data_IF_062139359996
#
_entry.id   IF_062139359996
#
_cell.length_a   1.000
_cell.length_b   1.000
_cell.length_c   1.000
_cell.angle_alpha   90.00
_cell.angle_beta   90.00
_cell.angle_gamma   90.00
#
_symmetry.space_group_name_H-M   'P 1'
#
loop_
_entity.id
_entity.type
_entity.pdbx_description
1 polymer ?
#
# COMPACT_ATOMS: atom_id res chain seq x y z
N UNK A 1 -6.01 20.05 -6.72
CA UNK A 1 -7.39 20.20 -6.61
C UNK A 1 -7.17 18.79 -6.55
N UNK A 2 -7.07 17.87 -5.48
CA UNK A 2 -7.18 16.26 -5.78
C UNK A 2 -8.24 15.69 -6.28
N UNK A 3 -8.90 15.70 -7.36
CA UNK A 3 -9.97 14.97 -8.02
C UNK A 3 -10.38 13.63 -7.08
N UNK A 4 -11.70 13.09 -6.77
CA UNK A 4 -12.03 11.91 -6.94
C UNK A 4 -11.35 11.11 -7.99
N UNK A 5 -10.10 10.12 -7.58
CA UNK A 5 -9.31 8.97 -8.84
C UNK A 5 -10.55 7.98 -8.30
N UNK A 6 -11.60 8.08 -8.81
CA UNK A 6 -12.15 7.24 -9.03
C UNK A 6 -11.71 6.65 -10.19
N UNK A 7 -11.14 5.29 -10.48
CA UNK A 7 -10.34 4.79 -12.10
C UNK A 7 -11.41 4.74 -13.25
N UNK A 8 -10.78 5.97 -13.74
CA UNK A 8 -11.68 6.32 -15.25
C UNK A 8 -11.54 5.05 -16.37
N UNK A 9 -11.25 4.31 -16.14
CA UNK A 9 -10.78 2.90 -17.18
C UNK A 9 -11.92 1.94 -16.52
N UNK A 10 -12.92 2.43 -15.18
CA UNK A 10 -14.30 1.17 -15.54
C UNK A 10 -15.15 1.64 -16.94
N UNK A 11 -15.45 1.29 -17.82
CA UNK A 11 -16.14 0.81 -18.65
C UNK A 11 -17.45 0.63 -17.85
N UNK A 12 -18.46 1.15 -17.30
CA UNK A 12 -19.86 0.71 -16.69
C UNK A 12 -19.81 1.61 -16.45
N UNK A 13 -21.85 1.96 -15.94
CA UNK A 13 -22.55 2.18 -15.51
C UNK A 13 -22.34 2.83 -14.22
N UNK A 14 -21.78 3.76 -13.82
CA UNK A 14 -21.47 4.36 -12.60
C UNK A 14 -22.49 4.17 -11.67
N UNK A 15 -23.05 3.55 -11.17
CA UNK A 15 -23.93 2.88 -9.62
C UNK A 15 -23.80 4.32 -9.19
N UNK A 16 -24.72 5.67 -9.26
CA UNK A 16 -24.93 6.48 -8.28
C UNK A 16 -25.09 6.62 -7.40
N UNK A 17 -25.68 5.39 -6.31
CA UNK A 17 -25.91 4.75 -5.35
C UNK A 17 -24.16 4.91 -4.24
N UNK A 18 -22.89 4.74 -5.18
CA UNK A 18 -22.12 4.99 -4.52
C UNK A 18 -21.15 6.47 -4.85
N UNK A 19 -21.60 7.13 -4.95
CA UNK A 19 -21.23 8.81 -5.69
C UNK A 19 -21.91 9.57 -4.60
N UNK A 20 -20.54 10.14 -3.45
CA UNK A 20 -20.76 10.78 -2.14
C UNK A 20 -21.38 12.18 -2.46
N UNK A 21 -22.67 12.59 -1.81
CA UNK A 21 -23.68 13.32 -2.23
C UNK A 21 -23.40 14.62 -0.60
N UNK A 22 -23.47 15.26 -0.73
CA UNK A 22 -23.48 15.86 0.45
C UNK A 22 -24.91 16.74 0.55
N UNK A 23 -25.69 16.47 1.97
CA UNK A 23 -27.14 16.16 2.33
C UNK A 23 -26.65 17.15 3.55
N UNK A 24 -26.56 18.07 4.07
CA UNK A 24 -26.63 19.14 5.27
C UNK A 24 -25.25 18.77 5.28
N UNK A 25 -25.33 18.13 7.19
CA UNK A 25 -23.72 17.78 7.80
C UNK A 25 -23.12 16.89 6.50
N UNK A 26 -23.85 15.84 6.61
CA UNK A 26 -23.56 14.26 5.79
C UNK A 26 -23.15 14.35 4.58
N UNK A 27 -22.10 13.40 4.17
CA UNK A 27 -21.39 13.74 3.10
C UNK A 27 -20.88 12.30 2.75
N UNK A 28 -21.37 11.45 2.25
CA UNK A 28 -21.06 10.25 1.89
C UNK A 28 -22.09 9.48 0.51
N UNK A 29 -21.79 8.36 0.24
CA UNK A 29 -23.06 7.87 -0.75
C UNK A 29 -24.41 7.55 -0.55
N UNK A 30 -25.47 7.41 -1.10
CA UNK A 30 -26.01 6.87 -0.55
C UNK A 30 -25.99 4.98 -0.11
N UNK A 31 -25.51 4.46 -0.43
CA UNK A 31 -24.80 3.18 0.08
C UNK A 31 -24.06 2.70 1.00
N UNK A 32 -23.47 4.14 1.45
CA UNK A 32 -22.60 3.90 2.38
C UNK A 32 -23.16 3.40 3.93
N UNK A 33 -24.50 3.84 3.75
CA UNK A 33 -25.01 3.40 5.61
C UNK A 33 -24.78 4.48 6.36
N UNK A 34 -23.69 5.02 6.47
CA UNK A 34 -22.60 5.33 7.62
C UNK A 34 -23.22 7.00 8.14
N UNK A 35 -24.25 7.80 7.64
CA UNK A 35 -24.33 9.19 7.43
C UNK A 35 -23.01 9.75 7.87
N UNK A 36 -21.83 9.69 7.52
CA UNK A 36 -20.27 10.03 7.35
C UNK A 36 -20.09 11.42 7.53
N UNK A 37 -19.94 12.38 7.93
CA UNK A 37 -20.18 13.51 8.26
C UNK A 37 -18.77 14.48 6.98
N UNK A 38 -19.31 15.69 6.41
CA UNK A 38 -18.60 16.42 6.02
C UNK A 38 -16.70 16.60 6.25
N UNK A 39 -17.00 17.15 7.60
CA UNK A 39 -16.18 17.62 8.65
C UNK A 39 -14.78 16.19 8.64
N UNK A 40 -15.40 15.15 8.46
CA UNK A 40 -14.78 13.74 8.48
C UNK A 40 -14.28 13.48 7.08
N UNK A 41 -14.70 13.46 6.36
CA UNK A 41 -13.55 13.51 5.20
C UNK A 41 -13.19 14.61 4.71
N UNK A 42 -13.40 16.26 5.73
CA UNK A 42 -11.96 17.00 5.01
C UNK A 42 -10.75 16.33 6.07
N UNK A 43 -10.99 16.28 7.43
CA UNK A 43 -9.98 15.75 7.96
C UNK A 43 -9.44 14.55 7.26
N UNK A 44 -10.26 13.35 6.86
CA UNK A 44 -9.00 12.39 6.24
C UNK A 44 -8.60 12.63 4.93
N UNK A 45 -8.79 13.96 4.12
CA UNK A 45 -8.42 14.70 2.90
C UNK A 45 -6.65 15.42 3.59
N UNK A 46 -6.95 16.22 4.67
CA UNK A 46 -6.07 17.11 5.25
C UNK A 46 -4.67 15.82 6.01
N UNK A 47 -4.97 14.49 6.47
CA UNK A 47 -4.38 13.76 6.87
C UNK A 47 -3.33 13.40 5.82
N UNK A 48 -4.46 12.41 4.52
CA UNK A 48 -3.59 11.94 3.85
C UNK A 48 -2.72 12.72 2.63
N UNK A 49 -2.95 13.81 2.89
CA UNK A 49 -1.92 14.76 1.79
C UNK A 49 -1.18 15.18 2.86
N UNK A 50 -1.16 15.29 4.68
CA UNK A 50 -0.19 15.77 5.26
C UNK A 50 0.95 14.59 5.23
N UNK A 51 0.59 13.20 5.40
CA UNK A 51 1.23 11.97 5.16
C UNK A 51 2.04 11.87 3.96
N UNK A 52 1.33 12.26 2.26
CA UNK A 52 1.74 12.00 1.51
C UNK A 52 2.88 12.89 1.02
N UNK A 53 2.99 14.15 1.19
CA UNK A 53 3.78 14.57 1.58
C UNK A 53 5.30 14.74 3.01
N UNK A 54 5.05 14.11 3.62
CA UNK A 54 5.68 13.99 4.92
C UNK A 54 6.57 12.40 3.90
N UNK A 55 6.08 11.70 3.82
CA UNK A 55 6.79 10.15 2.98
C UNK A 55 6.92 10.83 1.49
N UNK A 56 7.12 11.74 1.22
CA UNK A 56 7.61 12.37 -0.10
C UNK A 56 7.09 11.88 -1.60
N UNK A 57 8.15 12.48 -2.26
CA UNK A 57 7.81 11.77 -3.83
C UNK A 57 7.34 10.38 -4.55
N UNK A 58 6.48 10.36 -5.37
CA UNK A 58 5.75 9.44 -5.65
C UNK A 58 4.68 8.99 -4.41
N UNK A 59 4.03 9.12 -3.67
CA UNK A 59 2.84 9.16 -2.56
C UNK A 59 1.91 9.48 -3.11
N UNK A 60 0.73 8.60 -3.21
CA UNK A 60 -0.31 9.35 -4.11
C UNK A 60 -1.78 9.61 -2.55
N UNK A 61 -2.11 10.12 -1.70
CA UNK A 61 -2.94 9.89 -0.79
C UNK A 61 -4.66 9.84 -1.69
N UNK A 62 -5.35 8.78 -0.91
CA UNK A 62 -6.66 8.15 -1.24
C UNK A 62 -7.32 8.24 -0.21
N UNK A 63 -8.88 8.78 -0.34
CA UNK A 63 -9.60 8.97 0.33
C UNK A 63 -11.16 8.31 0.16
N UNK A 64 -11.51 7.52 0.85
CA UNK A 64 -12.79 6.59 0.53
C UNK A 64 -13.62 6.25 1.87
N UNK A 65 -14.84 5.70 0.90
CA UNK A 65 -15.75 5.60 2.64
C UNK A 65 -16.21 3.81 2.51
N UNK A 66 -16.26 3.43 3.99
CA UNK A 66 -16.43 2.28 4.29
C UNK A 66 -17.06 2.35 5.63
N UNK A 67 -18.62 2.64 5.91
CA UNK A 67 -19.34 3.22 7.01
C UNK A 67 -18.16 3.93 7.72
N UNK A 68 -18.00 5.29 7.58
CA UNK A 68 -16.93 5.78 7.47
C UNK A 68 -16.34 6.83 6.71
N UNK A 69 -15.28 7.71 6.66
CA UNK A 69 -14.18 8.53 6.08
C UNK A 69 -13.12 7.32 6.10
N UNK A 70 -12.60 6.78 5.58
CA UNK A 70 -11.04 6.68 5.26
C UNK A 70 -10.00 6.72 4.40
N UNK A 71 -8.80 6.69 4.81
CA UNK A 71 -7.36 7.05 4.10
C UNK A 71 -6.45 6.07 3.91
N UNK A 72 -5.88 6.50 3.39
CA UNK A 72 -4.42 5.57 2.70
C UNK A 72 -4.03 6.49 1.86
N UNK A 73 -2.62 6.53 1.95
CA UNK A 73 -0.95 6.84 1.05
C UNK A 73 -0.24 5.89 0.39
N UNK A 74 -0.72 5.42 -0.72
CA UNK A 74 0.24 4.37 -1.37
C UNK A 74 1.17 5.01 -2.89
N UNK A 75 2.23 3.74 -2.47
CA UNK A 75 3.22 3.95 -3.46
C UNK A 75 3.63 2.86 -4.15
N UNK A 76 3.11 1.96 -5.67
CA UNK A 76 3.05 1.19 -6.12
C UNK A 76 2.20 0.00 -5.06
N UNK A 77 2.92 -1.14 -4.31
CA UNK A 77 2.70 -1.77 -3.81
C UNK A 77 2.30 -1.85 -2.32
N UNK A 78 3.05 -0.50 -1.92
CA UNK A 78 3.13 -0.14 -0.28
C UNK A 78 1.71 1.06 -0.28
N UNK A 79 1.16 0.71 0.86
CA UNK A 79 0.51 1.47 1.57
C UNK A 79 0.25 2.01 2.96
N UNK A 80 0.50 3.05 3.21
CA UNK A 80 0.46 3.95 4.51
C UNK A 80 -1.33 4.07 4.91
N UNK A 81 -1.69 3.50 6.52
CA UNK A 81 -2.62 4.12 7.01
C UNK A 81 -2.77 4.24 8.52
N UNK A 82 -4.01 4.96 8.77
CA UNK A 82 -4.20 4.74 10.13
C UNK A 82 -3.82 4.22 11.13
N UNK A 83 -3.49 3.74 12.13
CA UNK A 83 -3.48 2.61 13.64
C UNK A 83 -3.92 3.07 14.41
N UNK A 84 -4.92 2.50 15.43
CA UNK A 84 -4.89 2.82 16.77
C UNK A 84 -3.66 3.88 17.38
N UNK A 85 -2.56 3.52 17.04
CA UNK A 85 -1.20 3.99 17.53
C UNK A 85 -0.27 4.46 16.91
N UNK A 86 -0.82 5.51 15.77
CA UNK A 86 0.17 5.47 14.85
C UNK A 86 0.00 5.51 13.65
N UNK A 87 0.40 4.97 12.52
CA UNK A 87 0.73 4.42 11.66
C UNK A 87 0.65 3.03 11.30
N UNK A 88 0.31 2.61 10.56
CA UNK A 88 -0.26 1.37 9.56
C UNK A 88 0.86 1.24 7.92
N UNK A 89 2.13 0.55 7.88
CA UNK A 89 2.68 0.13 6.41
C UNK A 89 2.34 -0.87 5.68
N UNK A 90 1.69 -1.24 4.83
CA UNK A 90 1.53 -2.69 4.36
C UNK A 90 2.56 -2.78 3.28
N UNK A 91 3.20 -3.82 2.71
CA UNK A 91 3.21 -4.40 1.45
C UNK A 91 2.54 -5.43 0.69
N UNK A 92 2.04 -5.50 0.18
CA UNK A 92 1.77 -6.61 -0.79
C UNK A 92 1.88 -6.89 -2.13
N UNK A 93 2.31 -8.22 -2.79
CA UNK A 93 2.43 -8.04 -4.25
C UNK A 93 2.63 -10.16 -4.10
N UNK A 94 2.06 -10.20 -5.38
CA UNK A 94 2.19 -12.14 -5.59
C UNK A 94 3.51 -12.04 -6.43
N UNK A 95 3.93 -13.50 -6.43
CA UNK A 95 5.38 -13.54 -7.03
C UNK A 95 4.40 -15.25 -7.48
N UNK A 96 4.81 -16.16 -6.88
CA UNK A 96 4.50 -17.05 -7.04
C UNK A 96 3.33 -17.53 -5.75
N UNK A 97 3.52 -16.72 -4.81
CA UNK A 97 2.66 -16.96 -3.54
C UNK A 97 1.99 -15.56 -3.27
N UNK A 98 1.42 -15.23 -2.57
CA UNK A 98 0.93 -13.55 -1.87
C UNK A 98 2.19 -13.64 -0.78
N UNK A 99 3.17 -12.40 -0.90
CA UNK A 99 3.66 -11.64 -0.03
C UNK A 99 3.09 -10.92 0.60
N UNK A 100 3.09 -10.77 2.35
CA UNK A 100 2.04 -9.71 3.34
C UNK A 100 3.16 -9.27 4.08
N UNK A 101 3.90 -8.07 4.22
CA UNK A 101 4.56 -7.40 5.07
C UNK A 101 3.59 -6.42 5.43
N UNK A 102 4.04 -6.08 7.33
CA UNK A 102 3.16 -5.00 7.82
C UNK A 102 3.94 -4.45 9.12
N UNK A 103 4.24 -3.61 9.30
CA UNK A 103 4.35 -2.87 9.92
C UNK A 103 3.89 -2.00 11.54
N UNK A 104 3.41 -1.40 12.14
CA UNK A 104 3.20 -0.19 12.85
C UNK A 104 4.71 0.89 13.57
N UNK A 105 4.16 2.24 13.62
CA UNK A 105 5.14 3.04 13.78
C UNK A 105 4.43 4.14 14.20
N UNK A 106 4.47 5.23 15.35
CA UNK A 106 4.06 6.51 15.47
C UNK A 106 4.80 7.44 14.47
N UNK A 107 5.48 7.12 13.74
CA UNK A 107 6.56 7.74 12.33
C UNK A 107 5.78 7.19 11.36
N UNK A 108 5.17 7.59 10.34
CA UNK A 108 4.86 6.62 9.30
C UNK A 108 6.02 6.79 8.02
N UNK A 109 7.34 6.96 8.00
CA UNK A 109 8.54 6.97 7.51
C UNK A 109 8.75 5.50 8.53
N UNK A 110 9.16 5.68 9.43
CA UNK A 110 10.05 4.31 10.12
C UNK A 110 8.96 3.42 10.13
N UNK A 111 7.13 3.09 9.97
CA UNK A 111 6.67 2.26 9.59
C UNK A 111 6.91 1.54 8.19
N UNK A 112 6.82 2.53 7.50
CA UNK A 112 7.90 2.35 5.82
C UNK A 112 9.48 1.78 6.10
N UNK A 113 9.88 1.91 6.52
CA UNK A 113 11.45 1.62 7.03
C UNK A 113 11.34 0.15 7.06
N UNK A 114 10.39 -0.25 8.29
CA UNK A 114 9.81 -1.64 8.91
C UNK A 114 9.47 -2.68 8.30
N UNK A 115 9.06 -2.11 7.45
CA UNK A 115 8.21 -3.25 6.03
C UNK A 115 9.05 -3.03 4.79
N UNK A 116 10.15 -2.25 4.69
CA UNK A 116 11.26 -2.10 3.65
C UNK A 116 12.11 -3.57 4.00
N UNK A 117 13.01 -3.10 5.40
CA UNK A 117 13.66 -4.71 6.19
C UNK A 117 13.03 -5.86 6.15
N UNK A 118 11.71 -6.04 6.26
CA UNK A 118 11.32 -7.38 6.33
C UNK A 118 11.24 -8.10 4.89
N UNK A 119 11.31 -7.31 3.74
CA UNK A 119 11.37 -7.19 2.16
C UNK A 119 12.98 -7.74 1.89
N UNK A 120 13.99 -6.34 2.49
CA UNK A 120 15.67 -6.81 2.25
C UNK A 120 16.02 -8.47 3.64
N UNK A 121 15.21 -8.84 4.02
CA UNK A 121 15.43 -9.89 4.89
C UNK A 121 15.02 -11.46 4.21
N UNK A 122 14.07 -11.00 3.63
CA UNK A 122 13.64 -12.16 2.37
C UNK A 122 14.45 -12.44 1.29
N UNK A 123 14.68 -10.88 0.69
CA UNK A 123 15.47 -11.22 -0.55
C UNK A 123 17.39 -11.77 -0.02
N UNK A 124 17.42 -11.12 1.27
CA UNK A 124 19.30 -11.78 1.32
C UNK A 124 18.91 -13.12 1.67
N UNK A 125 17.65 -13.50 2.39
CA UNK A 125 17.76 -15.06 2.46
C UNK A 125 17.52 -16.13 1.01
N UNK A 126 16.75 -15.20 0.09
CA UNK A 126 16.80 -16.17 -1.53
C UNK A 126 18.05 -15.78 -2.17
N UNK A 127 18.63 -14.65 -2.13
CA UNK A 127 20.14 -14.37 -2.55
C UNK A 127 21.50 -15.32 -2.18
N UNK A 128 21.22 -15.71 -0.75
CA UNK A 128 22.18 -16.78 0.07
C UNK A 128 21.80 -18.33 -0.42
N UNK A 129 20.40 -18.52 -0.87
CA UNK A 129 20.03 -20.08 -1.39
C UNK A 129 20.72 -19.73 -2.67
N UNK A 130 20.32 -18.76 -3.34
CA UNK A 130 20.89 -18.74 -5.10
C UNK A 130 22.02 -19.29 -5.17
N UNK A 131 22.85 -18.28 -4.04
CA UNK A 131 24.21 -18.79 -4.24
C UNK A 131 24.99 -19.86 -3.90
N UNK A 132 24.33 -20.41 -2.63
CA UNK A 132 24.55 -22.02 -2.47
C UNK A 132 24.11 -23.10 -2.99
N UNK A 133 23.29 -22.60 -4.37
CA UNK A 133 22.80 -24.04 -5.40
C UNK A 133 23.69 -23.73 -6.30
N UNK A 134 24.60 -23.20 -6.70
CA UNK A 134 26.27 -23.01 -7.66
C UNK A 134 26.55 -24.22 -7.84
N UNK A 135 26.43 -24.90 -9.25
CA UNK A 135 27.24 -26.24 -9.19
C UNK A 135 28.34 -25.69 -9.36
N UNK A 136 29.74 -27.09 -8.77
CA UNK A 136 30.60 -26.65 -8.79
C UNK A 136 31.13 -26.91 -10.15
N UNK A 137 32.36 -26.50 -10.92
CA UNK A 137 32.80 -26.45 -11.85
C UNK A 137 32.85 -27.84 -12.47
N UNK A 138 32.56 -28.63 -13.34
CA UNK A 138 33.26 -30.08 -13.35
C UNK A 138 34.36 -30.36 -14.30
N UNK A 139 35.25 -30.45 -13.27
CA UNK A 139 36.90 -31.18 -13.68
C UNK A 139 36.78 -32.26 -14.54
N UNK A 140 36.68 -32.01 -15.58
CA UNK A 140 37.30 -33.09 -16.70
C UNK A 140 38.82 -33.31 -16.08
N UNK A 141 39.10 -34.71 -15.34
CA UNK A 141 40.15 -34.98 -15.32
C UNK A 141 40.53 -35.59 -16.80
N UNK A 142 41.20 -35.13 -17.89
CA UNK A 142 41.69 -36.03 -19.07
C UNK A 142 43.12 -36.44 -18.80
N UNK A 143 42.89 -37.95 -18.15
CA UNK A 143 44.00 -38.91 -18.12
C UNK A 143 44.53 -39.37 -19.53
N UNK A 144 45.38 -38.40 -20.28
CA UNK A 144 45.80 -39.05 -21.56
C UNK A 144 46.95 -40.05 -20.47
N UNK A 145 46.82 -41.28 -20.73
CA UNK A 145 46.80 -42.00 -20.81
C UNK A 145 48.77 -42.26 -21.84
N UNK A 146 50.18 -42.04 -21.41
CA UNK A 146 50.94 -42.87 -22.55
C UNK A 146 51.27 -42.44 -23.73
#
# INVERSE_FOLDING_TARGET
>A
MVIYEHDQTAVGELDQKWIPVLRGEIFCSPACGGKCKKSAYDKAIQISNEIAAQLGEGWLPKVYENLGWHWKVEKGNLQVSSATNGYNAVMQFKLDQNYHFNAKDLDPRKAVQKVRAQLEDVIGKLERQFSSSALNPISISTSCSE
#
